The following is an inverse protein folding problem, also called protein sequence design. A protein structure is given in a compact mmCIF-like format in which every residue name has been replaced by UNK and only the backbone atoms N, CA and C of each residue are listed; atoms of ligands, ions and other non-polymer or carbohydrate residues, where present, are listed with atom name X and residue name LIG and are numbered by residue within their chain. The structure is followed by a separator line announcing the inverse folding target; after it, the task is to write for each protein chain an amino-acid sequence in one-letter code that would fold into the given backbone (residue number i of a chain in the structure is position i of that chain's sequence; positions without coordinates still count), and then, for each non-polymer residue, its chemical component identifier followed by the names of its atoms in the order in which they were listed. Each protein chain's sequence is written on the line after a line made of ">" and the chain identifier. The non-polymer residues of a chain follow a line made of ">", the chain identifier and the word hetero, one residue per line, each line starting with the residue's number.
data_IF_040950234193
#
_entry.id   IF_040950234193
#
_cell.length_a   1.000
_cell.length_b   1.000
_cell.length_c   1.000
_cell.angle_alpha   90.00
_cell.angle_beta   90.00
_cell.angle_gamma   90.00
#
_symmetry.space_group_name_H-M   'P 1'
#
loop_
_entity.id
_entity.type
_entity.pdbx_description
1 polymer ?
#
# COMPACT_ATOMS: atom_id res chain seq x y z
N UNK A 1 -38.63 -72.06 -18.50
CA UNK A 1 -37.44 -70.75 -17.69
C UNK A 1 -37.49 -69.82 -18.34
N UNK A 2 -37.69 -68.62 -17.43
CA UNK A 2 -37.70 -66.72 -18.43
C UNK A 2 -37.07 -66.42 -17.87
N UNK A 3 -35.62 -66.07 -18.40
CA UNK A 3 -34.49 -65.44 -17.81
C UNK A 3 -34.68 -63.74 -17.47
N UNK A 4 -35.17 -63.31 -16.14
CA UNK A 4 -35.01 -61.91 -16.21
C UNK A 4 -33.41 -61.23 -16.16
N UNK A 5 -33.77 -59.93 -17.44
CA UNK A 5 -32.10 -59.33 -17.47
C UNK A 5 -32.42 -58.26 -16.82
N UNK A 6 -31.75 -57.49 -15.74
CA UNK A 6 -31.83 -56.42 -15.25
C UNK A 6 -31.02 -55.38 -16.01
N UNK A 7 -31.51 -54.27 -15.69
CA UNK A 7 -30.69 -52.96 -16.38
C UNK A 7 -29.82 -52.26 -15.77
N UNK A 8 -28.06 -52.60 -15.40
CA UNK A 8 -27.21 -51.82 -14.65
C UNK A 8 -27.25 -50.33 -15.05
N UNK A 9 -27.87 -49.43 -14.09
CA UNK A 9 -27.77 -48.16 -14.14
C UNK A 9 -26.11 -48.02 -13.90
N UNK A 10 -25.34 -47.20 -14.62
CA UNK A 10 -24.01 -46.44 -14.18
C UNK A 10 -24.54 -45.36 -13.89
N UNK A 11 -24.60 -45.13 -12.63
CA UNK A 11 -24.41 -43.40 -12.07
C UNK A 11 -23.48 -42.80 -12.07
N UNK A 12 -23.04 -41.79 -13.16
CA UNK A 12 -21.79 -41.17 -13.12
C UNK A 12 -21.82 -39.92 -12.21
N UNK A 13 -20.89 -40.14 -11.18
CA UNK A 13 -20.77 -39.49 -10.74
C UNK A 13 -19.66 -38.29 -11.02
N UNK A 14 -20.25 -36.79 -11.22
CA UNK A 14 -19.51 -35.55 -11.79
C UNK A 14 -18.99 -34.84 -10.68
N UNK A 15 -17.90 -35.12 -10.53
CA UNK A 15 -16.87 -34.62 -9.77
C UNK A 15 -16.75 -33.34 -9.80
N UNK A 16 -17.38 -32.52 -9.63
CA UNK A 16 -17.18 -30.50 -9.83
C UNK A 16 -16.10 -30.01 -8.57
N UNK A 17 -15.00 -30.51 -9.21
CA UNK A 17 -14.09 -29.43 -8.59
C UNK A 17 -14.55 -27.98 -9.10
N UNK A 18 -14.83 -27.47 -7.13
CA UNK A 18 -14.91 -26.01 -7.23
C UNK A 18 -13.54 -25.54 -7.37
N UNK A 19 -13.06 -24.47 -8.41
CA UNK A 19 -11.77 -23.58 -8.20
C UNK A 19 -12.40 -22.79 -6.99
N UNK A 20 -11.22 -22.91 -5.94
CA UNK A 20 -11.33 -22.03 -5.33
C UNK A 20 -10.43 -20.76 -5.67
N UNK A 21 -11.08 -19.61 -6.23
CA UNK A 21 -10.16 -18.28 -6.88
C UNK A 21 -9.08 -18.30 -5.23
N UNK A 22 -7.85 -18.24 -5.47
CA UNK A 22 -6.62 -17.44 -4.67
C UNK A 22 -7.50 -15.76 -4.44
N UNK A 23 -7.49 -15.66 -3.12
CA UNK A 23 -8.02 -14.20 -2.79
C UNK A 23 -6.83 -13.36 -3.16
N UNK A 24 -6.93 -12.00 -3.92
CA UNK A 24 -5.68 -11.14 -4.20
C UNK A 24 -4.82 -11.03 -2.79
N UNK A 25 -3.93 -10.70 -2.89
CA UNK A 25 -3.26 -9.78 -1.65
C UNK A 25 -4.01 -8.91 -1.13
N UNK A 26 -3.68 -8.36 0.21
CA UNK A 26 -4.38 -7.04 0.52
C UNK A 26 -3.13 -6.42 -0.37
N UNK A 27 -2.51 -5.82 -0.60
CA UNK A 27 -1.56 -4.89 -0.93
C UNK A 27 -2.29 -4.97 -2.47
N UNK A 28 -2.88 -5.96 -3.24
CA UNK A 28 -3.44 -5.84 -4.18
C UNK A 28 -4.73 -5.41 -4.36
N UNK A 29 -5.84 -5.72 -3.52
CA UNK A 29 -6.64 -5.54 -3.60
C UNK A 29 -7.14 -3.50 -2.96
N UNK A 30 -5.86 -3.25 -1.95
CA UNK A 30 -6.41 -1.61 -1.33
C UNK A 30 -5.62 -1.08 -2.59
N UNK A 31 -4.37 -1.47 -3.71
CA UNK A 31 -4.07 -0.74 -5.00
C UNK A 31 -5.32 -0.88 -5.94
N UNK A 32 -6.13 -1.81 -6.09
CA UNK A 32 -7.61 -1.31 -6.89
C UNK A 32 -8.45 -0.41 -6.31
N UNK A 33 -8.14 -0.51 -5.26
CA UNK A 33 -9.32 0.41 -4.48
C UNK A 33 -8.60 1.76 -4.62
N UNK A 34 -7.83 2.06 -4.71
CA UNK A 34 -6.85 3.21 -5.19
C UNK A 34 -7.00 3.59 -6.75
N UNK A 35 -6.58 2.90 -7.24
CA UNK A 35 -6.79 3.07 -8.89
C UNK A 35 -8.04 3.63 -8.72
N UNK A 36 -9.62 2.84 -8.76
CA UNK A 36 -10.93 3.15 -8.64
C UNK A 36 -10.76 4.52 -8.20
N UNK A 37 -10.29 5.14 -7.11
CA UNK A 37 -10.62 6.51 -6.57
C UNK A 37 -10.22 7.36 -7.62
N UNK A 38 -8.77 7.19 -8.48
CA UNK A 38 -8.76 7.74 -9.69
C UNK A 38 -8.22 9.06 -9.29
N UNK A 39 -7.80 9.32 -8.33
CA UNK A 39 -6.84 10.89 -7.91
C UNK A 39 -5.41 11.03 -8.36
N UNK A 40 -5.68 11.82 -9.54
CA UNK A 40 -4.73 12.00 -9.98
C UNK A 40 -4.05 13.69 -9.18
N UNK A 41 -4.47 14.59 -8.33
CA UNK A 41 -4.36 15.52 -7.86
C UNK A 41 -4.71 15.21 -6.31
N UNK A 42 -3.94 15.53 -5.73
CA UNK A 42 -4.10 15.09 -4.14
C UNK A 42 -2.88 15.92 -3.29
N UNK A 43 -3.00 16.04 -2.24
CA UNK A 43 -2.11 16.46 -0.92
C UNK A 43 -2.32 15.06 0.32
N UNK A 44 -1.05 14.93 0.51
CA UNK A 44 -1.26 13.71 1.86
C UNK A 44 0.10 14.63 2.96
N UNK A 45 -0.17 13.60 3.95
CA UNK A 45 0.95 13.98 4.82
C UNK A 45 1.31 13.20 5.31
N UNK A 46 2.59 12.73 6.01
CA UNK A 46 3.37 11.78 6.68
C UNK A 46 4.46 11.62 7.17
N UNK A 47 4.77 10.77 8.19
CA UNK A 47 5.93 10.90 9.03
C UNK A 47 6.62 9.76 8.67
N UNK A 48 8.13 10.04 8.50
CA UNK A 48 9.18 8.92 8.34
C UNK A 48 9.69 8.89 10.13
N UNK A 49 9.79 7.27 10.68
CA UNK A 49 10.53 7.35 11.66
C UNK A 49 11.87 6.13 11.06
N UNK A 50 12.57 6.46 12.07
CA UNK A 50 13.89 5.78 12.10
C UNK A 50 14.27 5.59 13.75
N UNK A 51 14.99 4.02 14.24
CA UNK A 51 15.33 4.19 15.14
C UNK A 51 16.59 5.02 15.40
N UNK A 52 16.84 5.87 14.77
CA UNK A 52 18.10 6.56 14.37
C UNK A 52 17.96 8.09 15.21
N UNK A 53 16.72 8.45 15.23
CA UNK A 53 16.41 9.55 15.96
C UNK A 53 14.83 9.16 17.10
N UNK A 54 15.43 9.59 18.74
CA UNK A 54 13.84 9.77 19.58
C UNK A 54 12.85 10.55 19.20
N UNK A 55 13.64 11.63 19.12
CA UNK A 55 12.13 12.91 18.37
C UNK A 55 10.84 12.39 17.54
N UNK A 56 9.43 12.66 17.91
CA UNK A 56 8.71 12.73 16.80
C UNK A 56 9.13 13.20 15.09
N UNK A 57 9.64 12.64 14.02
CA UNK A 57 9.75 13.23 12.74
C UNK A 57 8.65 14.97 12.77
N UNK A 58 9.48 15.87 11.85
CA UNK A 58 8.62 16.54 11.27
C UNK A 58 7.71 16.11 10.57
N UNK A 59 5.98 16.46 10.58
CA UNK A 59 5.46 15.99 9.17
C UNK A 59 5.95 16.54 7.81
N UNK A 60 5.69 15.46 6.96
CA UNK A 60 6.04 16.18 5.51
C UNK A 60 5.12 16.08 4.96
N UNK A 61 4.50 17.21 4.21
CA UNK A 61 3.21 17.43 3.17
C UNK A 61 3.67 17.39 1.81
N UNK A 62 3.27 16.36 1.01
CA UNK A 62 3.46 16.42 -0.17
C UNK A 62 2.43 16.59 -1.24
N UNK A 63 2.14 17.67 -2.06
CA UNK A 63 1.30 17.91 -2.64
C UNK A 63 1.81 17.53 -4.26
N UNK A 64 0.74 16.58 -5.13
CA UNK A 64 0.64 16.29 -6.49
C UNK A 64 -0.37 16.49 -6.95
N UNK A 65 0.00 16.55 -8.63
CA UNK A 65 -0.60 17.53 -9.44
C UNK A 65 -0.38 16.08 -10.76
N UNK A 66 -1.30 16.29 -11.26
CA UNK A 66 -0.95 15.65 -12.68
C UNK A 66 -0.32 13.85 -12.23
N UNK A 67 -0.29 12.93 -11.29
CA UNK A 67 0.29 12.42 -10.66
C UNK A 67 2.27 12.35 -10.34
N UNK A 68 2.41 13.48 -10.67
CA UNK A 68 3.63 14.05 -10.05
C UNK A 68 3.76 14.45 -8.92
N UNK A 69 4.72 14.98 -8.02
CA UNK A 69 5.35 15.55 -7.00
C UNK A 69 5.37 17.27 -7.51
N UNK A 70 4.85 18.10 -7.12
CA UNK A 70 5.24 19.36 -7.36
C UNK A 70 5.26 20.15 -6.25
N UNK A 71 5.17 19.63 -4.87
CA UNK A 71 5.91 20.82 -4.03
C UNK A 71 5.77 19.74 -2.52
N UNK A 72 6.97 20.11 -1.89
CA UNK A 72 7.00 19.02 -0.39
C UNK A 72 7.38 20.55 0.60
N UNK A 73 6.65 19.73 1.85
CA UNK A 73 6.92 21.34 3.07
C UNK A 73 7.24 20.57 4.17
N UNK A 74 7.44 20.68 5.24
CA UNK A 74 7.62 20.21 6.35
C UNK A 74 7.43 21.34 7.34
N UNK A 75 6.15 20.12 7.96
CA UNK A 75 5.64 21.14 9.08
C UNK A 75 6.45 20.69 10.63
N UNK A 76 7.19 21.33 11.19
CA UNK A 76 7.62 20.93 12.53
C UNK A 76 6.41 20.80 13.65
N UNK A 77 6.94 19.79 14.53
CA UNK A 77 6.34 19.23 16.06
C UNK A 77 5.81 20.32 16.69
N UNK A 78 4.77 20.67 17.07
CA UNK A 78 4.07 21.56 17.66
C UNK A 78 3.82 22.75 17.03
N UNK A 79 3.97 22.84 15.71
CA UNK A 79 4.02 24.44 14.74
C UNK A 79 2.60 23.97 13.59
N UNK A 80 2.29 25.22 13.31
CA UNK A 80 1.20 25.32 12.52
C UNK A 80 1.79 25.60 11.21
N UNK A 81 2.79 26.20 11.39
CA UNK A 81 3.86 26.63 10.24
C UNK A 81 4.73 25.81 9.39
N UNK A 82 4.74 25.81 8.61
CA UNK A 82 4.86 24.74 7.20
C UNK A 82 6.07 25.67 6.37
N UNK A 83 7.47 25.39 6.14
CA UNK A 83 8.73 25.36 5.69
C UNK A 83 9.27 24.35 4.46
N UNK A 84 9.32 24.90 3.76
CA UNK A 84 9.27 24.43 1.96
C UNK A 84 10.54 23.77 2.23
N UNK A 85 10.69 22.22 1.60
CA UNK A 85 11.74 21.43 1.52
C UNK A 85 12.44 22.20 0.49
N UNK A 86 13.86 21.70 0.37
CA UNK A 86 15.13 22.63 -0.65
C UNK A 86 14.84 22.01 -1.58
N UNK A 87 14.82 22.91 -2.95
CA UNK A 87 14.38 23.02 -4.09
C UNK A 87 15.10 21.63 -4.92
N UNK A 88 14.10 20.99 -5.32
CA UNK A 88 15.15 19.95 -6.36
C UNK A 88 15.35 18.63 -5.45
N UNK A 89 14.98 18.68 -4.59
CA UNK A 89 14.60 17.07 -3.61
C UNK A 89 13.35 16.65 -3.69
N UNK A 90 12.36 16.85 -4.62
CA UNK A 90 11.22 16.30 -4.68
C UNK A 90 11.30 14.31 -5.10
N UNK A 91 12.51 14.79 -5.86
CA UNK A 91 13.07 12.84 -5.78
C UNK A 91 13.33 12.44 -4.63
N UNK A 92 13.08 12.72 -3.85
CA UNK A 92 13.23 12.04 -2.41
C UNK A 92 11.93 11.64 -1.50
N UNK A 93 11.16 11.92 -2.10
CA UNK A 93 9.59 11.89 -1.68
C UNK A 93 8.79 10.99 -2.64
N UNK A 94 7.50 10.59 -2.11
CA UNK A 94 6.81 9.52 -3.00
C UNK A 94 5.81 9.91 -3.30
N UNK A 95 5.22 9.70 -4.47
CA UNK A 95 3.79 9.54 -4.82
C UNK A 95 2.92 8.34 -3.93
N UNK A 96 1.13 8.03 -3.82
CA UNK A 96 0.70 7.12 -3.55
C UNK A 96 1.38 5.94 -4.07
N UNK A 97 1.05 5.71 -5.60
CA UNK A 97 1.46 5.21 -6.57
C UNK A 97 2.82 4.48 -6.26
N UNK A 98 4.04 5.04 -5.74
CA UNK A 98 5.14 4.69 -5.94
C UNK A 98 5.66 3.96 -4.39
N UNK A 99 4.65 4.28 -3.61
CA UNK A 99 4.54 3.76 -2.32
C UNK A 99 3.88 2.47 -2.22
N UNK A 100 3.05 1.91 -3.29
CA UNK A 100 2.75 1.01 -3.30
C UNK A 100 3.78 -0.08 -3.97
N UNK A 101 4.22 0.58 -4.84
CA UNK A 101 5.62 0.06 -5.65
C UNK A 101 6.79 -0.66 -4.24
N UNK A 102 6.73 0.32 -3.72
CA UNK A 102 8.05 0.34 -2.44
C UNK A 102 7.74 -0.89 -1.78
N UNK A 103 6.53 -1.20 -1.35
CA UNK A 103 5.81 -2.14 -0.79
C UNK A 103 6.00 -3.23 -0.99
N UNK A 104 5.47 -3.74 -2.47
CA UNK A 104 5.75 -4.49 -3.50
C UNK A 104 7.31 -4.90 -3.81
N UNK A 105 7.66 -3.99 -4.47
CA UNK A 105 9.41 -4.49 -4.22
C UNK A 105 10.47 -5.03 -3.22
N UNK A 106 9.86 -4.32 -2.08
CA UNK A 106 10.56 -4.98 -0.23
C UNK A 106 9.87 -6.35 -0.41
N UNK A 107 8.46 -6.93 -0.62
CA UNK A 107 8.27 -8.05 -0.85
C UNK A 107 8.69 -9.20 -1.22
N UNK A 108 8.74 -8.57 -2.71
CA UNK A 108 9.26 -9.30 -4.00
C UNK A 108 11.06 -10.37 -3.41
N UNK A 109 11.70 -8.76 -3.11
CA UNK A 109 13.03 -9.62 -2.05
C UNK A 109 13.06 -9.90 -1.13
N UNK A 110 11.73 -10.39 -0.08
CA UNK A 110 11.85 -11.03 0.55
C UNK A 110 12.00 -10.38 2.33
N UNK A 111 11.90 -8.93 1.87
CA UNK A 111 12.09 -8.11 3.62
C UNK A 111 10.59 -8.35 4.32
N UNK A 112 10.76 -8.28 5.55
CA UNK A 112 9.54 -8.21 6.23
C UNK A 112 8.75 -7.17 6.17
N UNK A 113 7.41 -7.26 5.54
CA UNK A 113 6.80 -5.98 4.95
C UNK A 113 5.45 -6.27 5.88
N UNK A 114 4.75 -5.15 6.57
CA UNK A 114 3.78 -4.95 7.42
C UNK A 114 3.28 -3.67 6.86
N UNK A 115 2.00 -3.35 6.16
CA UNK A 115 0.77 -2.40 5.53
C UNK A 115 -0.36 -2.11 6.16
N UNK A 116 -0.66 -1.36 6.47
CA UNK A 116 -2.01 -0.58 6.76
C UNK A 116 -3.03 -0.25 5.44
N UNK A 117 -4.06 0.06 5.02
CA UNK A 117 -4.56 0.10 3.95
C UNK A 117 -6.11 1.15 4.30
N UNK A 118 -6.30 2.58 4.30
CA UNK A 118 -7.40 3.31 4.42
C UNK A 118 -8.49 2.28 3.64
N UNK A 119 -9.37 1.68 4.08
CA UNK A 119 -10.91 1.34 3.73
C UNK A 119 -11.44 1.55 2.61
N UNK A 120 -11.80 2.99 2.83
CA UNK A 120 -12.28 3.55 1.33
C UNK A 120 -11.81 4.06 0.17
N UNK A 121 -10.48 4.12 0.34
CA UNK A 121 -10.16 4.60 -0.87
C UNK A 121 -8.67 3.78 -1.24
N UNK A 122 -7.93 2.82 -0.27
CA UNK A 122 -7.11 2.11 -0.77
C UNK A 122 -5.65 2.57 -0.43
N UNK A 123 -5.52 3.63 -0.54
CA UNK A 123 -3.88 3.92 -0.02
C UNK A 123 -3.47 3.54 1.10
N UNK A 124 -2.04 3.22 1.35
CA UNK A 124 -1.53 2.95 2.27
C UNK A 124 -1.29 4.13 3.33
N UNK A 125 -1.70 3.49 5.22
CA UNK A 125 -1.92 4.39 6.12
C UNK A 125 -0.36 4.00 7.28
N UNK A 126 0.27 2.96 7.11
CA UNK A 126 1.16 3.21 7.85
C UNK A 126 1.86 1.62 6.76
N UNK A 127 3.22 1.63 6.80
CA UNK A 127 4.33 0.57 6.05
C UNK A 127 5.15 0.60 6.83
N UNK A 128 5.26 -0.49 7.64
CA UNK A 128 6.83 -1.09 7.85
C UNK A 128 7.64 -1.89 6.99
N UNK A 129 8.63 -1.74 6.40
CA UNK A 129 9.67 -2.45 6.28
C UNK A 129 11.00 -2.97 6.87
N UNK A 130 11.03 -4.07 6.67
CA UNK A 130 12.51 -4.65 7.46
C UNK A 130 13.17 -5.40 6.59
N UNK A 131 14.42 -4.65 6.03
CA UNK A 131 14.88 -5.31 4.86
C UNK A 131 15.93 -6.47 4.85
N UNK A 132 16.16 -6.47 6.16
CA UNK A 132 17.33 -7.23 6.99
C UNK A 132 17.02 -7.71 8.57
N UNK A 133 16.57 -8.65 8.95
CA UNK A 133 16.01 -9.35 10.31
C UNK A 133 17.75 -8.86 11.14
N UNK A 134 18.88 -9.43 10.45
CA UNK A 134 20.18 -9.50 11.00
C UNK A 134 20.67 -8.09 11.02
N UNK A 135 20.26 -7.14 10.66
CA UNK A 135 20.72 -5.91 10.56
C UNK A 135 20.07 -4.76 11.43
N UNK A 136 20.59 -3.98 11.79
CA UNK A 136 20.14 -2.33 12.97
C UNK A 136 20.21 -1.74 11.91
N UNK A 137 19.29 -0.55 11.43
CA UNK A 137 18.65 0.80 11.48
C UNK A 137 18.75 0.72 10.13
N UNK A 138 18.11 -0.78 9.05
CA UNK A 138 18.17 -0.36 7.60
C UNK A 138 16.18 -0.95 7.74
N UNK A 139 15.56 -0.48 8.92
CA UNK A 139 13.97 -0.64 9.00
C UNK A 139 13.07 0.66 8.06
N UNK A 140 12.37 0.51 7.71
CA UNK A 140 11.51 1.57 7.52
C UNK A 140 10.35 2.02 7.76
N UNK A 141 9.77 3.13 8.62
CA UNK A 141 8.35 3.22 8.95
C UNK A 141 8.08 4.59 8.55
N UNK A 142 6.95 4.55 7.98
CA UNK A 142 5.95 5.47 7.05
C UNK A 142 4.90 5.62 7.83
N UNK A 143 3.85 6.63 8.52
CA UNK A 143 3.11 6.90 8.64
C UNK A 143 1.97 7.99 8.01
N UNK A 144 1.15 7.56 7.30
CA UNK A 144 0.53 8.55 6.55
C UNK A 144 -0.70 9.51 7.95
N UNK A 145 -0.59 10.66 8.14
CA UNK A 145 -1.28 11.17 8.84
C UNK A 145 -2.79 11.92 8.27
N UNK A 146 -2.78 12.05 7.04
CA UNK A 146 -3.41 13.03 6.05
C UNK A 146 -3.72 12.62 4.75
N UNK A 147 -4.86 12.42 3.88
CA UNK A 147 -5.24 12.70 2.46
C UNK A 147 -6.28 13.31 2.04
N UNK A 148 -6.33 14.51 1.18
CA UNK A 148 -7.01 15.19 0.56
C UNK A 148 -6.81 15.25 -0.81
N UNK A 149 -7.66 15.29 -1.42
CA UNK A 149 -8.08 15.00 -3.04
C UNK A 149 -8.04 16.81 -3.07
N UNK A 150 -7.33 17.26 -4.29
CA UNK A 150 -7.19 19.03 -4.45
C UNK A 150 -8.17 19.48 -5.95
N UNK A 151 -9.06 19.89 -5.37
CA UNK A 151 -9.98 20.35 -6.88
C UNK A 151 -9.33 21.67 -7.71
N UNK A 152 -9.44 21.45 -8.67
CA UNK A 152 -8.90 22.08 -9.95
C UNK A 152 -9.03 23.45 -10.11
#
# INVERSE_FOLDING_TARGET
>A
MKGVTLPFWLTTVACFALAVAAQPSELVAARNVWRRAALADYEYGYRKYCECHPDTPPETIVTVRNREIVRVRHRPVDSTNEVPAKAGSEHYYWTIDELFELIDSAQRRGAAVRASYDAERGFPTEIHIDYDKNAIGDELDVVLTTLSPLTR
#
